data_IF_542928582252
#
_entry.id   IF_542928582252
#
_cell.length_a   1.000
_cell.length_b   1.000
_cell.length_c   1.000
_cell.angle_alpha   90.00
_cell.angle_beta   90.00
_cell.angle_gamma   90.00
#
_symmetry.space_group_name_H-M   'P 1'
#
loop_
_entity.id
_entity.type
_entity.pdbx_description
1 polymer ?
#
# COMPACT_ATOMS: atom_id res chain seq x y z
N UNK A 1 -10.67 -10.85 0.71
CA UNK A 1 -9.67 -9.53 0.13
C UNK A 1 -9.65 -9.62 -1.34
N UNK A 2 -8.94 -10.57 -1.98
CA UNK A 2 -8.80 -10.75 -3.60
C UNK A 2 -9.79 -10.30 -4.19
N UNK A 3 -11.38 -10.91 -4.01
CA UNK A 3 -12.62 -10.12 -4.96
C UNK A 3 -12.94 -8.90 -5.34
N UNK A 4 -12.29 -8.25 -3.74
CA UNK A 4 -12.57 -6.58 -3.61
C UNK A 4 -11.82 -5.86 -4.80
N UNK A 5 -9.93 -6.38 -4.82
CA UNK A 5 -9.28 -5.55 -5.64
C UNK A 5 -8.97 -6.17 -7.46
N UNK A 6 -10.40 -7.45 -7.29
CA UNK A 6 -9.97 -7.77 -8.86
C UNK A 6 -10.30 -6.93 -9.90
N UNK A 7 -10.58 -5.57 -9.59
CA UNK A 7 -10.84 -4.66 -10.67
C UNK A 7 -9.97 -3.67 -10.47
N UNK A 8 -8.59 -3.43 -9.92
CA UNK A 8 -8.27 -2.55 -8.80
C UNK A 8 -7.40 -2.20 -10.03
N UNK A 9 -7.38 -0.60 -10.12
CA UNK A 9 -6.19 -0.27 -11.25
C UNK A 9 -4.62 -0.51 -11.24
N UNK A 10 -4.01 0.37 -9.54
CA UNK A 10 -2.58 0.09 -9.84
C UNK A 10 -2.85 -1.78 -10.02
N UNK A 11 -3.47 -2.33 -9.29
CA UNK A 11 -3.07 -4.00 -9.42
C UNK A 11 -3.03 -4.54 -10.86
N UNK A 12 -3.84 -4.04 -11.59
CA UNK A 12 -3.87 -4.24 -12.60
C UNK A 12 -2.73 -3.84 -13.51
N UNK A 13 -2.40 -2.56 -12.96
CA UNK A 13 -0.85 -1.87 -13.72
C UNK A 13 0.03 -2.72 -13.56
N UNK A 14 -0.15 -3.17 -12.23
CA UNK A 14 1.12 -3.60 -11.92
C UNK A 14 1.35 -5.09 -12.73
N UNK A 15 0.44 -5.73 -13.01
CA UNK A 15 0.37 -7.16 -13.51
C UNK A 15 -0.71 -7.31 -14.83
N UNK A 16 -0.16 -6.19 -15.81
CA UNK A 16 -0.20 -6.37 -17.26
C UNK A 16 -0.27 -7.31 -18.34
N UNK A 17 0.33 -8.43 -17.85
CA UNK A 17 1.03 -9.24 -18.33
C UNK A 17 -0.43 -10.30 -18.22
N UNK A 18 -0.79 -10.51 -16.59
CA UNK A 18 -1.95 -11.50 -16.43
C UNK A 18 -3.69 -11.01 -17.51
N UNK A 19 -3.86 -11.95 -17.71
CA UNK A 19 -5.65 -12.55 -18.27
C UNK A 19 -6.39 -12.34 -17.08
N UNK A 20 -7.76 -11.59 -17.06
CA UNK A 20 -8.70 -11.74 -16.17
C UNK A 20 -8.24 -12.34 -15.55
N UNK A 21 -8.58 -13.53 -16.08
CA UNK A 21 -8.45 -15.40 -15.04
C UNK A 21 -7.55 -15.61 -14.50
N UNK A 22 -6.29 -15.32 -15.25
CA UNK A 22 -5.23 -15.20 -14.36
C UNK A 22 -4.93 -14.56 -13.25
N UNK A 23 -5.21 -13.53 -13.10
CA UNK A 23 -5.20 -12.00 -12.38
C UNK A 23 -5.94 -12.30 -11.30
N UNK A 24 -7.53 -12.83 -11.54
CA UNK A 24 -8.55 -13.38 -10.45
C UNK A 24 -7.86 -14.29 -9.81
N UNK A 25 -7.03 -15.53 -10.37
CA UNK A 25 -6.94 -16.53 -9.41
C UNK A 25 -5.67 -16.53 -9.27
N UNK A 26 -4.82 -15.46 -9.15
CA UNK A 26 -3.77 -14.57 -9.00
C UNK A 26 -3.44 -14.17 -7.39
N UNK A 27 -4.68 -13.08 -7.58
CA UNK A 27 -4.69 -12.21 -6.00
C UNK A 27 -4.73 -13.08 -4.85
N UNK A 28 -5.12 -14.47 -4.46
CA UNK A 28 -5.29 -14.72 -3.33
C UNK A 28 -3.74 -14.87 -2.71
N UNK A 29 -2.96 -15.55 -3.92
CA UNK A 29 -1.40 -15.47 -3.65
C UNK A 29 -0.86 -14.47 -2.96
N UNK A 30 -1.17 -13.05 -3.96
CA UNK A 30 -0.62 -12.04 -3.59
C UNK A 30 -0.98 -11.18 -2.42
N UNK A 31 -1.90 -11.59 -1.91
CA UNK A 31 -2.70 -10.91 -0.68
C UNK A 31 -1.93 -12.28 0.37
N UNK A 32 -2.34 -13.25 -0.07
CA UNK A 32 -1.40 -14.37 1.27
C UNK A 32 -0.05 -14.03 1.84
N UNK A 33 0.87 -13.30 0.72
CA UNK A 33 2.02 -13.25 0.98
C UNK A 33 1.97 -11.73 1.52
N UNK A 34 1.55 -10.92 1.27
CA UNK A 34 1.49 -9.24 1.86
C UNK A 34 0.92 -9.32 3.51
N UNK A 35 -0.19 -10.45 3.04
CA UNK A 35 -0.99 -10.49 4.64
C UNK A 35 -0.13 -11.30 5.92
N UNK A 36 0.87 -12.42 5.34
CA UNK A 36 1.47 -12.92 6.16
C UNK A 36 2.69 -12.06 6.57
N UNK A 37 3.49 -10.98 5.40
CA UNK A 37 4.50 -10.41 6.00
C UNK A 37 3.95 -9.06 7.36
N UNK A 38 2.43 -9.02 6.76
CA UNK A 38 2.01 -7.75 7.78
C UNK A 38 1.99 -8.25 8.75
N UNK A 39 1.23 -9.86 9.14
CA UNK A 39 1.60 -10.53 10.38
C UNK A 39 2.08 -10.79 10.95
N UNK A 40 3.82 -10.67 10.45
CA UNK A 40 4.86 -10.73 10.99
C UNK A 40 5.78 -9.40 11.69
N UNK A 41 4.90 -8.44 11.21
CA UNK A 41 5.48 -6.75 11.19
C UNK A 41 4.60 -6.51 12.25
N UNK A 42 3.84 -7.26 13.10
CA UNK A 42 2.58 -6.52 13.91
C UNK A 42 1.62 -5.86 13.15
N UNK A 43 1.37 -6.18 11.99
CA UNK A 43 -0.04 -5.78 11.54
C UNK A 43 -1.09 -6.24 12.48
N UNK A 44 -2.28 -5.26 12.14
CA UNK A 44 -3.21 -5.91 12.91
C UNK A 44 -4.62 -5.72 11.92
N UNK A 45 -5.10 -7.04 12.26
CA UNK A 45 -6.42 -6.76 11.67
C UNK A 45 -7.21 -6.87 12.04
N UNK A 46 -8.53 -6.28 11.54
CA UNK A 46 -9.84 -5.37 11.59
C UNK A 46 -10.49 -5.97 10.65
N UNK A 47 -11.80 -6.24 10.93
CA UNK A 47 -13.32 -6.72 10.13
C UNK A 47 -14.19 -6.32 10.72
N UNK A 48 -15.10 -6.53 9.71
CA UNK A 48 -16.59 -6.09 10.22
C UNK A 48 -17.70 -7.11 9.36
N UNK A 49 -18.33 -7.91 9.89
CA UNK A 49 -19.77 -8.59 9.43
C UNK A 49 -18.82 -9.83 9.01
N UNK A 50 -18.34 -10.38 9.25
CA UNK A 50 -18.07 -12.06 9.70
C UNK A 50 -16.98 -11.77 8.34
N UNK A 51 -15.87 -10.78 8.02
CA UNK A 51 -15.10 -10.74 7.08
C UNK A 51 -15.99 -10.10 5.86
N UNK A 52 -16.76 -9.67 6.03
CA UNK A 52 -17.56 -8.65 4.54
C UNK A 52 -16.49 -7.79 4.20
N UNK A 53 -16.06 -7.49 5.26
CA UNK A 53 -14.97 -5.91 5.08
C UNK A 53 -14.27 -6.15 6.31
N UNK A 54 -12.53 -5.94 5.71
CA UNK A 54 -11.55 -6.23 6.73
C UNK A 54 -10.54 -4.81 6.54
N UNK A 55 -9.78 -4.74 7.07
CA UNK A 55 -8.46 -3.94 7.03
C UNK A 55 -7.48 -4.34 7.66
N UNK A 56 -5.96 -3.89 7.23
CA UNK A 56 -4.94 -4.26 8.12
C UNK A 56 -4.09 -3.29 8.19
N UNK A 57 -3.87 -2.74 9.51
CA UNK A 57 -3.33 -1.62 9.98
C UNK A 57 -2.27 -1.85 10.75
N UNK A 58 -0.96 -1.47 9.51
CA UNK A 58 0.53 -1.42 10.47
C UNK A 58 0.40 -0.12 11.52
N UNK A 59 0.82 -0.90 12.51
CA UNK A 59 1.35 0.12 13.98
C UNK A 59 2.46 1.08 13.51
N UNK A 60 2.88 2.15 14.22
CA UNK A 60 3.84 3.10 14.04
C UNK A 60 5.47 2.56 13.93
N UNK A 61 6.11 2.94 13.26
CA UNK A 61 7.43 2.10 13.09
C UNK A 61 7.12 0.52 12.55
N UNK A 62 6.31 0.10 12.08
CA UNK A 62 6.27 -1.14 11.35
C UNK A 62 6.12 -1.13 10.21
N UNK A 63 6.76 -1.50 9.09
CA UNK A 63 6.94 -2.10 7.58
C UNK A 63 6.90 -3.42 7.10
N UNK A 64 5.97 -3.08 5.92
CA UNK A 64 5.72 -4.52 5.30
C UNK A 64 7.14 -5.00 4.56
N UNK A 65 7.69 -3.76 4.21
CA UNK A 65 8.95 -4.09 3.33
C UNK A 65 10.32 -4.58 4.29
N UNK A 66 10.55 -5.17 5.46
CA UNK A 66 11.02 -5.82 5.49
C UNK A 66 11.78 -6.72 5.40
N UNK A 67 12.62 -6.38 4.87
CA UNK A 67 13.48 -7.67 4.32
C UNK A 67 13.53 -9.28 4.98
N UNK A 68 13.35 -9.55 6.24
CA UNK A 68 14.05 -10.15 7.08
C UNK A 68 12.61 -10.99 7.17
N UNK A 69 11.47 -9.93 7.28
CA UNK A 69 9.84 -10.72 7.25
C UNK A 69 9.55 -11.50 5.60
N UNK A 70 10.14 -10.60 4.91
CA UNK A 70 9.47 -10.84 3.12
C UNK A 70 10.51 -12.14 3.05
N UNK A 71 11.48 -13.00 3.35
CA UNK A 71 11.90 -14.90 3.25
C UNK A 71 10.52 -15.34 3.56
N UNK A 72 10.48 -15.20 4.88
CA UNK A 72 8.89 -16.39 5.52
C UNK A 72 7.81 -15.61 4.82
N UNK A 73 7.30 -14.90 4.29
CA UNK A 73 6.61 -14.42 3.98
C UNK A 73 5.95 -15.18 2.52
N UNK A 74 6.89 -15.82 1.66
CA UNK A 74 6.52 -16.60 0.58
C UNK A 74 7.13 -14.95 -0.72
N UNK A 75 7.68 -14.05 -0.28
CA UNK A 75 7.73 -13.11 -0.93
C UNK A 75 8.49 -13.26 -2.58
N UNK A 76 9.63 -14.37 -2.39
CA UNK A 76 10.17 -15.18 -3.50
C UNK A 76 9.01 -16.06 -4.38
N UNK A 77 8.11 -16.44 -3.64
CA UNK A 77 7.23 -16.77 -4.73
C UNK A 77 6.08 -15.92 -5.30
N UNK A 78 6.57 -15.03 -4.41
CA UNK A 78 5.35 -13.69 -5.16
C UNK A 78 6.56 -12.97 -5.77
N UNK A 79 7.26 -12.79 -5.98
CA UNK A 79 8.04 -12.20 -7.28
C UNK A 79 8.20 -12.82 -7.92
N UNK A 80 8.39 -14.00 -8.21
CA UNK A 80 8.43 -15.18 -9.65
C UNK A 80 7.15 -14.88 -10.07
N UNK A 81 5.92 -14.84 -9.30
CA UNK A 81 4.51 -14.99 -10.02
C UNK A 81 4.48 -14.24 -10.65
N UNK A 82 4.63 -12.34 -10.13
CA UNK A 82 4.40 -11.54 -10.47
C UNK A 82 5.50 -11.39 -11.87
N UNK A 83 6.66 -11.68 -11.75
CA UNK A 83 7.54 -11.38 -12.18
C UNK A 83 8.51 -10.24 -12.01
N UNK A 84 9.57 -9.85 -12.76
CA UNK A 84 10.44 -8.74 -12.57
C UNK A 84 9.84 -7.68 -12.97
N UNK A 85 9.24 -7.50 -14.05
CA UNK A 85 8.31 -6.07 -14.50
C UNK A 85 7.71 -5.47 -13.03
N UNK A 86 6.65 -6.84 -12.89
CA UNK A 86 5.86 -5.92 -12.40
C UNK A 86 6.30 -5.51 -11.17
N UNK A 87 7.61 -6.10 -10.26
CA UNK A 87 8.17 -5.91 -9.10
C UNK A 87 8.58 -4.71 -9.35
N UNK A 88 9.33 -4.34 -10.50
CA UNK A 88 10.09 -2.93 -10.63
C UNK A 88 8.77 -1.88 -10.18
N UNK A 89 7.86 -2.26 -11.19
CA UNK A 89 6.79 -1.53 -11.39
C UNK A 89 6.38 -1.15 -9.79
N UNK A 90 6.16 -1.71 -8.41
CA UNK A 90 5.76 -1.99 -7.36
C UNK A 90 6.66 -1.34 -7.10
N UNK A 91 7.91 -1.56 -6.70
CA UNK A 91 9.04 -1.23 -5.76
C UNK A 91 9.95 -0.32 -6.07
N UNK A 92 10.10 -0.27 -7.35
CA UNK A 92 10.75 1.18 -7.93
C UNK A 92 10.27 2.17 -8.99
N UNK A 93 8.47 2.03 -9.00
CA UNK A 93 8.25 3.71 -9.41
C UNK A 93 7.15 3.83 -7.89
N UNK A 94 6.36 2.40 -7.87
CA UNK A 94 5.02 2.91 -6.93
C UNK A 94 5.22 3.23 -5.55
N UNK A 95 6.39 2.43 -4.86
CA UNK A 95 6.56 2.16 -3.91
C UNK A 95 7.46 3.71 -3.25
N UNK A 96 8.21 4.23 -4.20
CA UNK A 96 9.26 5.60 -4.03
C UNK A 96 8.08 6.71 -4.17
N UNK A 97 7.37 6.65 -5.07
CA UNK A 97 6.47 8.24 -5.27
C UNK A 97 5.62 8.18 -3.95
N UNK A 98 4.87 7.26 -3.15
CA UNK A 98 4.13 7.23 -1.97
C UNK A 98 5.60 7.40 -1.18
N UNK A 99 6.56 7.09 -0.37
CA UNK A 99 7.36 7.26 0.12
C UNK A 99 7.60 9.14 0.46
N UNK A 100 7.61 9.41 -0.90
CA UNK A 100 7.58 10.87 -1.14
C UNK A 100 6.63 11.63 -0.86
N UNK A 101 5.74 11.54 -1.09
CA UNK A 101 4.34 11.75 -1.04
C UNK A 101 3.75 11.63 0.77
N UNK A 102 4.42 10.19 1.27
CA UNK A 102 4.36 9.90 2.87
C UNK A 102 5.16 11.06 3.45
N UNK A 103 6.45 11.25 2.97
CA UNK A 103 7.40 11.81 3.82
C UNK A 103 7.01 13.56 3.50
N UNK A 104 6.30 14.18 2.75
CA UNK A 104 6.14 15.41 2.15
C UNK A 104 4.93 15.49 3.26
N UNK A 105 4.15 14.75 3.31
CA UNK A 105 2.42 14.88 4.00
C UNK A 105 2.54 15.07 5.12
N UNK A 106 3.67 14.28 5.90
CA UNK A 106 4.23 13.55 7.15
C UNK A 106 4.95 14.85 7.72
N UNK A 107 5.58 15.81 7.27
CA UNK A 107 6.60 16.53 7.70
C UNK A 107 7.96 15.80 8.29
N UNK A 108 8.31 14.71 7.60
CA UNK A 108 9.44 13.88 7.88
C UNK A 108 9.08 13.19 9.20
N UNK A 109 7.69 12.94 9.68
CA UNK A 109 7.79 12.13 10.78
C UNK A 109 7.55 10.84 10.70
N UNK A 110 8.16 9.64 11.55
CA UNK A 110 8.00 8.52 10.91
C UNK A 110 7.22 8.11 11.69
N UNK A 111 6.53 7.98 13.03
CA UNK A 111 5.36 7.54 13.62
C UNK A 111 3.81 8.29 13.13
N UNK A 112 3.50 7.44 11.94
CA UNK A 112 2.04 7.16 12.16
C UNK A 112 1.32 5.95 12.06
N UNK A 113 -0.01 5.57 12.13
CA UNK A 113 -0.57 4.27 11.09
C UNK A 113 -0.65 4.47 10.08
N UNK A 114 -0.63 3.25 9.60
CA UNK A 114 -0.96 3.11 7.86
C UNK A 114 -2.11 2.07 7.97
N UNK A 115 -2.52 2.55 6.78
CA UNK A 115 -3.86 1.51 6.70
C UNK A 115 -3.55 1.29 5.07
N UNK A 116 -2.96 -0.69 5.34
CA UNK A 116 -2.39 -1.10 4.06
C UNK A 116 -3.46 -1.41 3.36
N UNK A 117 -3.75 -2.74 3.57
CA UNK A 117 -5.49 -2.70 2.63
C UNK A 117 -6.61 -2.96 3.54
N UNK A 118 -7.36 -2.26 2.33
CA UNK A 118 -9.10 -2.27 3.18
C UNK A 118 -9.87 -2.69 2.13
N UNK A 119 -10.73 -3.86 2.21
CA UNK A 119 -11.74 -4.42 0.99
C UNK A 119 -13.11 -4.97 2.00
N UNK A 120 -13.62 -4.83 1.28
CA UNK A 120 -15.25 -4.96 1.07
C UNK A 120 -15.72 -6.03 0.35
N UNK A 121 -16.41 -6.86 0.56
CA UNK A 121 -16.93 -7.94 -0.69
C UNK A 121 -18.24 -6.65 -1.41
N UNK A 122 -18.15 -7.15 -2.66
CA UNK A 122 -19.25 -6.00 -3.48
C UNK A 122 -20.63 -6.09 -3.03
N UNK A 123 -20.66 -7.11 -2.83
CA UNK A 123 -22.43 -7.36 -2.36
C UNK A 123 -23.05 -6.52 -0.99
N UNK A 124 -21.64 -6.50 -0.12
CA UNK A 124 -21.87 -5.43 1.10
C UNK A 124 -21.22 -4.19 1.08
N UNK A 125 -21.16 -3.65 0.25
CA UNK A 125 -20.78 -2.28 0.21
C UNK A 125 -21.95 -1.77 0.13
N UNK A 126 -21.70 0.00 0.56
CA UNK A 126 -23.03 1.07 0.50
C UNK A 126 -23.49 0.90 2.15
N UNK A 127 -23.26 -0.30 2.59
CA UNK A 127 -23.45 -0.40 4.27
C UNK A 127 -23.02 -0.17 5.68
N UNK A 128 -22.28 1.05 5.09
CA UNK A 128 -21.07 1.72 6.14
C UNK A 128 -19.72 0.61 6.78
N UNK A 129 -19.61 -0.30 6.38
CA UNK A 129 -18.86 -1.46 6.95
C UNK A 129 -17.51 -1.10 7.02
N UNK A 130 -16.71 -0.47 5.64
CA UNK A 130 -15.49 0.16 6.07
C UNK A 130 -15.60 1.84 6.78
N UNK A 131 -16.39 2.24 6.43
CA UNK A 131 -16.68 3.81 7.80
C UNK A 131 -16.21 3.22 8.58
N UNK A 132 -17.18 1.91 9.23
CA UNK A 132 -16.93 1.09 10.84
C UNK A 132 -15.93 1.21 11.18
N UNK A 133 -15.11 0.35 10.42
CA UNK A 133 -13.55 -0.24 10.74
C UNK A 133 -12.44 1.00 10.62
N UNK A 134 -12.42 2.08 9.87
CA UNK A 134 -12.00 3.40 9.58
C UNK A 134 -12.08 4.22 11.01
N UNK A 135 -13.58 4.39 11.30
CA UNK A 135 -14.01 4.93 12.52
C UNK A 135 -12.95 4.04 13.92
N UNK A 136 -13.00 2.88 14.28
CA UNK A 136 -12.20 2.38 15.03
C UNK A 136 -10.83 2.68 15.26
N UNK A 137 -9.69 2.40 13.97
CA UNK A 137 -8.96 2.93 13.79
C UNK A 137 -8.65 4.58 14.19
N UNK A 138 -9.44 4.76 13.95
CA UNK A 138 -8.95 6.54 13.83
C UNK A 138 -9.10 6.66 15.78
N UNK A 139 -10.16 6.08 16.36
CA UNK A 139 -10.12 6.00 17.84
C UNK A 139 -8.97 5.28 18.34
N UNK A 140 -8.69 4.67 17.78
CA UNK A 140 -7.20 3.86 18.40
C UNK A 140 -6.48 5.36 18.37
N UNK A 141 -5.85 5.71 17.04
CA UNK A 141 -5.16 6.54 16.61
C UNK A 141 -4.57 7.86 17.62
N UNK A 142 -6.53 7.83 17.35
CA UNK A 142 -6.74 9.34 18.52
C UNK A 142 -6.23 9.44 19.98
N UNK A 143 -6.51 8.11 20.51
CA UNK A 143 -5.92 8.04 22.00
C UNK A 143 -4.53 7.96 22.04
N UNK A 144 -3.57 7.45 20.80
CA UNK A 144 -2.22 7.67 20.57
C UNK A 144 -1.43 9.13 20.25
N UNK A 145 -2.62 9.34 19.76
CA UNK A 145 -2.10 11.23 19.51
C UNK A 145 -1.65 10.90 18.44
N UNK A 146 -1.52 9.93 17.40
CA UNK A 146 -1.16 9.85 16.04
C UNK A 146 -1.85 9.62 15.22
N UNK A 147 -1.42 10.30 14.03
CA UNK A 147 -1.88 10.29 12.54
C UNK A 147 -2.31 9.03 11.27
N UNK A 148 -3.10 8.64 11.27
CA UNK A 148 -3.59 7.57 9.91
C UNK A 148 -3.38 7.65 8.49
N UNK A 149 -2.34 7.22 7.74
CA UNK A 149 -2.23 7.35 5.87
C UNK A 149 -2.98 6.35 5.65
N UNK A 150 -3.17 6.90 4.32
CA UNK A 150 -4.18 5.68 3.67
C UNK A 150 -3.97 6.10 2.44
N UNK A 151 -3.85 4.66 0.93
CA UNK A 151 -4.12 5.57 -0.34
C UNK A 151 -5.07 4.98 -1.22
N UNK A 152 -6.14 5.78 -1.50
CA UNK A 152 -7.32 5.61 -2.52
C UNK A 152 -7.15 4.90 -3.80
N UNK A 153 -7.24 4.13 -4.24
CA UNK A 153 -6.84 3.67 -5.53
C UNK A 153 -7.66 3.60 -6.31
N UNK A 154 -8.87 3.98 -5.90
CA UNK A 154 -10.32 4.24 -6.84
C UNK A 154 -10.91 5.93 -6.03
N UNK A 155 -11.55 6.51 -7.21
CA UNK A 155 -12.32 7.26 -6.98
C UNK A 155 -13.40 6.80 -5.49
N UNK A 156 -13.94 5.65 -5.90
CA UNK A 156 -14.98 5.23 -4.21
C UNK A 156 -14.42 4.98 -3.24
N UNK A 157 -13.16 4.21 -3.13
CA UNK A 157 -12.40 4.33 -1.97
C UNK A 157 -11.60 5.58 -1.31
N UNK A 158 -11.14 6.47 -2.51
CA UNK A 158 -11.24 7.58 -1.66
C UNK A 158 -12.56 8.37 -0.93
N UNK A 159 -13.55 8.93 -1.92
CA UNK A 159 -14.65 9.20 -1.69
C UNK A 159 -15.01 8.62 0.25
N UNK A 160 -14.86 7.24 0.17
CA UNK A 160 -15.47 6.65 1.11
C UNK A 160 -14.44 7.24 2.40
N UNK A 161 -13.00 7.29 2.01
CA UNK A 161 -12.05 7.88 3.14
C UNK A 161 -11.96 9.17 3.54
N UNK A 162 -12.27 10.11 2.44
CA UNK A 162 -12.77 11.68 2.71
C UNK A 162 -14.05 11.84 3.63
N UNK A 163 -15.30 11.21 3.75
CA UNK A 163 -16.11 11.19 4.39
C UNK A 163 -16.19 10.13 5.60
N UNK A 164 -14.56 9.64 5.71
CA UNK A 164 -14.04 9.83 7.04
C UNK A 164 -13.12 10.61 7.41
N UNK A 165 -13.38 11.80 7.34
CA UNK A 165 -12.22 13.06 7.44
C UNK A 165 -10.83 12.92 6.92
N UNK A 166 -10.21 11.95 6.00
CA UNK A 166 -9.28 11.92 5.59
C UNK A 166 -8.82 13.10 4.37
N UNK A 167 -8.26 14.13 4.46
CA UNK A 167 -7.32 15.04 3.78
C UNK A 167 -6.76 14.43 2.38
N UNK A 168 -7.06 14.76 1.35
CA UNK A 168 -6.25 14.34 0.04
C UNK A 168 -4.99 15.33 0.14
N UNK A 169 -3.91 14.81 0.24
CA UNK A 169 -2.87 15.28 0.33
C UNK A 169 -1.60 15.63 -1.50
N UNK A 170 -2.04 14.45 -1.85
CA UNK A 170 -1.14 14.51 -3.45
C UNK A 170 -2.08 13.27 -4.11
N UNK A 171 -2.23 13.44 -5.47
CA UNK A 171 -2.28 12.04 -6.77
C UNK A 171 -0.90 11.53 -6.89
N UNK A 172 -0.77 10.62 -6.49
CA UNK A 172 0.25 10.09 -7.16
C UNK A 172 -0.08 8.88 -8.22
N UNK A 173 0.79 9.22 -9.28
CA UNK A 173 0.13 8.76 -10.71
C UNK A 173 1.35 7.89 -11.15
N UNK A 174 1.50 6.68 -11.55
CA UNK A 174 2.03 5.42 -11.65
C UNK A 174 1.63 4.85 -13.35
N UNK A 175 2.65 4.89 -14.28
CA UNK A 175 2.32 3.89 -15.59
C UNK A 175 2.36 5.33 -16.40
N UNK A 176 2.60 6.60 -16.02
CA UNK A 176 2.86 7.91 -17.55
C UNK A 176 3.28 6.91 -18.62
N UNK A 177 2.55 7.38 -19.55
CA UNK A 177 2.89 6.82 -21.27
C UNK A 177 2.67 5.07 -21.43
N UNK A 178 2.63 4.49 -20.53
CA UNK A 178 2.10 3.30 -20.24
C UNK A 178 0.92 2.45 -19.89
N UNK A 179 0.10 2.98 -18.86
CA UNK A 179 -1.08 2.96 -18.67
C UNK A 179 -2.32 4.15 -18.77
N UNK A 180 -3.58 3.26 -19.13
CA UNK A 180 -4.59 3.86 -18.94
C UNK A 180 -5.08 4.06 -17.53
N UNK A 181 -6.36 4.86 -17.19
CA UNK A 181 -7.05 4.86 -15.76
C UNK A 181 -7.13 3.63 -15.15
N UNK A 182 -7.74 3.00 -15.97
CA UNK A 182 -7.70 1.39 -15.53
C UNK A 182 -6.53 0.88 -15.11
N UNK A 183 -5.57 0.90 -15.75
CA UNK A 183 -4.42 0.44 -15.17
C UNK A 183 -4.56 -0.52 -16.25
N UNK A 184 -5.08 -0.26 -17.54
CA UNK A 184 -4.71 -1.34 -18.72
C UNK A 184 -3.19 -0.84 -19.85
N UNK A 185 -2.84 -1.69 -19.93
CA UNK A 185 -1.40 -0.83 -20.45
C UNK A 185 -2.14 -0.22 -22.01
N UNK A 186 -1.58 0.60 -22.51
CA UNK A 186 -1.91 1.48 -23.41
C UNK A 186 -0.10 2.25 -23.55
N UNK A 187 0.06 2.20 -24.55
CA UNK A 187 0.67 3.10 -25.30
C UNK A 187 0.43 4.04 -25.31
N UNK A 188 1.19 5.39 -24.76
CA UNK A 188 0.70 6.78 -24.32
C UNK A 188 -0.49 6.98 -24.02
N UNK A 189 -0.77 6.11 -22.80
CA UNK A 189 -1.72 6.42 -21.94
C UNK A 189 -1.78 7.49 -20.88
N UNK A 190 -2.60 7.93 -20.11
CA UNK A 190 -2.43 8.85 -19.49
C UNK A 190 -1.51 8.58 -17.97
N UNK A 191 -2.48 7.94 -17.15
CA UNK A 191 -1.20 6.90 -15.77
C UNK A 191 -2.67 6.21 -15.30
N UNK A 192 -2.33 5.83 -13.87
CA UNK A 192 -2.84 4.98 -12.97
C UNK A 192 -2.67 6.15 -11.43
N UNK A 193 -3.90 6.75 -11.27
CA UNK A 193 -3.61 7.39 -9.64
C UNK A 193 -3.77 6.82 -8.69
N UNK A 194 -3.30 6.63 -7.58
CA UNK A 194 -3.59 6.76 -6.57
C UNK A 194 -3.55 7.59 -5.29
N UNK A 195 -4.56 8.10 -4.63
CA UNK A 195 -4.74 9.35 -4.15
C UNK A 195 -4.42 9.12 -2.35
N UNK A 196 -3.09 9.81 -2.41
CA UNK A 196 -2.08 9.67 -1.09
C UNK A 196 -3.44 10.62 -0.06
N UNK A 197 -3.79 9.92 1.27
CA UNK A 197 -4.52 10.54 2.14
C UNK A 197 -4.23 10.42 3.55
N UNK A 198 -4.40 11.41 4.10
CA UNK A 198 -4.09 11.69 5.83
C UNK A 198 -5.53 12.19 6.66
N UNK A 199 -5.14 11.62 7.74
CA UNK A 199 -6.19 11.43 8.59
C UNK A 199 -5.75 11.97 10.07
N UNK A 200 -5.83 13.25 10.36
CA UNK A 200 -5.26 14.00 11.72
C UNK A 200 -6.39 13.97 12.99
N UNK A 201 -5.46 13.51 13.98
CA UNK A 201 -5.81 13.39 15.56
C UNK A 201 -6.88 14.87 16.04
N UNK A 202 -7.89 15.09 16.38
CA UNK A 202 -8.35 16.08 17.30
C UNK A 202 -7.40 16.93 18.31
N UNK A 203 -7.89 17.99 18.31
CA UNK A 203 -7.31 18.63 19.60
C UNK A 203 -5.39 18.50 19.96
N UNK A 204 -4.77 18.14 18.76
CA UNK A 204 -3.39 18.10 19.13
C UNK A 204 -2.85 19.46 18.47
N UNK A 205 -2.62 20.04 19.53
CA UNK A 205 -1.25 21.40 19.47
C UNK A 205 -0.37 21.14 17.62
N UNK A 206 -0.99 21.61 16.88
CA UNK A 206 -0.41 21.40 15.74
C UNK A 206 1.58 21.94 15.32
N UNK A 207 1.45 22.98 16.41
CA UNK A 207 2.86 23.72 16.58
C UNK A 207 3.74 22.72 17.56
N UNK A 208 3.15 21.64 18.07
CA UNK A 208 4.19 20.55 18.86
C UNK A 208 4.32 19.59 17.68
N UNK A 209 3.88 19.49 16.66
CA UNK A 209 4.20 18.42 16.00
C UNK A 209 5.48 18.70 14.72
N UNK A 210 5.78 19.79 14.68
CA UNK A 210 6.62 20.61 13.61
C UNK A 210 8.12 21.03 14.52
N UNK A 211 9.12 20.57 14.48
CA UNK A 211 9.84 21.03 14.51
C UNK A 211 10.59 20.92 12.74
N UNK A 212 10.81 21.93 11.92
CA UNK A 212 10.89 22.63 11.05
C UNK A 212 12.71 21.94 11.41
N UNK A 213 12.91 20.96 10.23
CA UNK A 213 14.22 19.98 10.08
C UNK A 213 14.32 20.14 8.71
N UNK A 214 15.23 21.30 8.23
CA UNK A 214 15.23 21.50 6.54
C UNK A 214 16.48 20.61 6.43
N UNK A 215 16.10 19.56 5.67
CA UNK A 215 17.12 18.90 5.11
C UNK A 215 17.50 18.67 3.47
N UNK A 216 18.71 18.90 2.92
CA UNK A 216 18.88 18.43 1.77
C UNK A 216 18.85 17.29 1.22
N UNK A 217 18.53 17.76 -0.39
CA UNK A 217 18.15 16.45 -1.47
C UNK A 217 19.06 15.57 -1.80
N UNK A 218 18.98 14.25 -1.26
CA UNK A 218 19.64 13.24 -1.67
C UNK A 218 19.31 12.12 -2.47
N UNK A 219 19.88 12.07 -3.50
CA UNK A 219 19.67 11.27 -5.04
C UNK A 219 20.31 9.77 -4.63
N UNK A 220 19.20 8.94 -4.55
CA UNK A 220 19.29 7.64 -4.45
C UNK A 220 17.74 6.73 -4.86
N UNK A 221 17.88 6.47 -5.97
CA UNK A 221 16.35 5.36 -5.98
C UNK A 221 17.05 4.03 -7.20
N UNK A 222 18.04 4.21 -7.92
CA UNK A 222 18.46 2.72 -8.71
C UNK A 222 18.81 2.31 -8.20
N UNK A 223 20.31 2.58 -7.33
CA UNK A 223 21.11 1.20 -6.41
C UNK A 223 20.69 0.40 -5.57
N UNK A 224 19.82 0.74 -5.17
CA UNK A 224 18.70 -0.03 -4.06
C UNK A 224 18.16 -1.01 -4.84
N UNK A 225 17.23 -0.86 -5.57
CA UNK A 225 16.42 -1.98 -6.06
C UNK A 225 17.53 -3.05 -6.83
N UNK A 226 17.90 -3.04 -7.60
CA UNK A 226 18.75 -4.05 -8.23
C UNK A 226 19.84 -4.57 -6.96
N UNK A 227 20.25 -4.22 -6.08
CA UNK A 227 21.18 -4.52 -5.12
C UNK A 227 19.83 -5.33 -3.75
N UNK A 228 18.77 -5.27 -3.87
CA UNK A 228 17.90 -6.28 -3.50
C UNK A 228 17.66 -6.97 -4.17
N UNK A 229 17.07 -7.03 -5.64
CA UNK A 229 16.53 -8.13 -6.28
C UNK A 229 18.02 -8.93 -6.38
N UNK A 230 19.51 -8.46 -6.72
CA UNK A 230 20.43 -9.40 -6.43
C UNK A 230 20.93 -10.04 -5.42
N UNK A 231 20.38 -9.38 -4.08
CA UNK A 231 20.30 -10.20 -2.79
C UNK A 231 19.44 -11.19 -2.46
N UNK A 232 18.19 -10.83 -2.92
CA UNK A 232 17.16 -11.66 -2.94
C UNK A 232 17.33 -13.12 -3.71
N UNK A 233 18.23 -12.80 -5.72
CA UNK A 233 18.31 -13.82 -5.69
C UNK A 233 19.75 -14.88 -5.31
N UNK A 234 21.00 -14.09 -4.84
CA UNK A 234 22.12 -14.04 -3.95
C UNK A 234 21.45 -15.76 -2.96
N UNK A 235 20.41 -14.91 -2.06
CA UNK A 235 19.98 -15.98 -0.82
C UNK A 235 19.40 -17.09 -1.56
N UNK A 236 18.73 -16.67 -2.81
CA UNK A 236 17.76 -18.07 -3.05
C UNK A 236 18.71 -19.16 -3.64
N UNK A 237 20.00 -18.71 -4.39
CA UNK A 237 20.83 -19.73 -4.77
C UNK A 237 21.73 -20.71 -3.88
N UNK A 238 22.13 -19.39 -2.29
CA UNK A 238 22.84 -20.00 -1.25
C UNK A 238 21.70 -21.26 -0.84
N UNK A 239 20.15 -20.92 -0.73
CA UNK A 239 19.56 -21.39 0.38
C UNK A 239 18.73 -22.96 -0.11
N UNK A 240 18.53 -23.07 -1.99
CA UNK A 240 17.70 -23.86 -2.45
C UNK A 240 18.67 -24.74 -3.65
N UNK A 241 20.08 -24.46 -4.15
CA UNK A 241 20.56 -25.14 -4.94
C UNK A 241 21.91 -25.38 -4.67
N UNK A 242 22.26 -25.38 -3.27
CA UNK A 242 23.22 -26.14 -2.56
C UNK A 242 22.99 -27.54 -2.07
#
# INVERSE_FOLDING_TARGET
MAEAFATDPILTYLLPHMTPTQFTAYLPKFFDSLLGAAAMNEGIFTEANDFSSCTILMPPGCHVDNLWTLLPADFIGMVWGMGVKATYRMLGELGPKTDAVKLKALHGQKKYYYTFFTATHAKDRGRGLCSKIIKEIQAKAQKDGLRVWIEGTTENSASVYAKCGFELVENIEVGEGLADTDGKFEKGGESVTTRGMVWWPKGQDEKKLYPVVEKRRGNWVAGTVLSVISLVLAVYVALYLV
#
